data_IF_335615471742
#
_entry.id   IF_335615471742
#
_cell.length_a   1.000
_cell.length_b   1.000
_cell.length_c   1.000
_cell.angle_alpha   90.00
_cell.angle_beta   90.00
_cell.angle_gamma   90.00
#
_symmetry.space_group_name_H-M   'P 1'
#
loop_
_entity.id
_entity.type
_entity.pdbx_description
1 polymer ?
#
# COMPACT_ATOMS: atom_id res chain seq x y z
N UNK A 1 7.17 -0.22 -8.46
CA UNK A 1 8.72 -0.52 -8.44
C UNK A 1 8.28 -0.31 -7.06
N UNK A 2 10.23 -1.17 -6.45
CA UNK A 2 10.09 -1.32 -4.97
C UNK A 2 11.26 -0.67 -4.55
N UNK A 3 11.56 0.59 -4.40
CA UNK A 3 12.20 1.27 -4.04
C UNK A 3 11.68 2.69 -4.03
N UNK A 4 12.52 3.54 -3.10
CA UNK A 4 12.74 4.96 -3.57
C UNK A 4 13.14 5.97 -4.19
N UNK A 5 14.05 5.18 -5.09
CA UNK A 5 14.74 5.88 -6.36
C UNK A 5 13.66 6.67 -7.04
N UNK A 6 12.79 6.06 -7.16
CA UNK A 6 11.77 6.46 -8.40
C UNK A 6 12.37 6.49 -9.76
N UNK A 7 12.88 5.48 -10.28
CA UNK A 7 13.35 5.31 -11.56
C UNK A 7 11.80 5.05 -12.35
N UNK A 8 12.43 6.20 -13.11
CA UNK A 8 11.16 6.40 -14.58
C UNK A 8 11.54 5.43 -15.60
N UNK A 9 9.89 4.64 -15.84
CA UNK A 9 9.79 3.65 -16.35
C UNK A 9 8.63 3.50 -17.90
N UNK A 10 8.84 2.83 -18.76
CA UNK A 10 8.01 2.37 -20.01
C UNK A 10 7.65 1.27 -19.59
N UNK A 11 6.11 1.04 -19.53
CA UNK A 11 5.42 -0.27 -19.50
C UNK A 11 4.88 -0.50 -20.77
N UNK A 12 5.48 -2.02 -21.53
CA UNK A 12 5.09 -2.37 -22.48
C UNK A 12 3.86 -3.23 -22.18
N UNK A 13 2.84 -2.56 -23.04
CA UNK A 13 1.72 -3.98 -22.46
C UNK A 13 0.82 -4.13 -24.02
N UNK A 14 0.29 -5.39 -23.89
CA UNK A 14 -0.74 -5.72 -25.21
C UNK A 14 -1.66 -6.72 -25.33
N UNK A 15 -2.97 -6.55 -25.17
CA UNK A 15 -4.57 -7.01 -24.81
C UNK A 15 -4.30 -6.68 -23.14
N UNK A 16 -4.32 -6.22 -22.26
CA UNK A 16 -4.55 -6.30 -20.90
C UNK A 16 -3.18 -6.56 -20.33
N UNK A 17 -2.06 -6.93 -21.01
CA UNK A 17 -0.95 -7.79 -20.38
C UNK A 17 0.45 -6.87 -20.03
N UNK A 18 1.08 -6.86 -19.25
CA UNK A 18 2.55 -6.57 -19.36
C UNK A 18 3.22 -7.13 -19.60
N UNK A 19 4.15 -7.23 -20.91
CA UNK A 19 4.98 -7.81 -21.22
C UNK A 19 6.49 -7.23 -20.51
N UNK A 20 6.64 -6.13 -20.36
CA UNK A 20 8.21 -5.66 -19.93
C UNK A 20 7.78 -4.11 -19.48
N UNK A 21 8.89 -4.06 -18.72
CA UNK A 21 9.45 -2.90 -18.06
C UNK A 21 10.63 -2.46 -18.82
N UNK A 22 10.77 -1.54 -19.29
CA UNK A 22 11.90 -0.87 -19.52
C UNK A 22 12.42 0.61 -18.84
N UNK A 23 13.93 1.38 -18.92
CA UNK A 23 14.05 2.09 -18.13
C UNK A 23 13.18 3.81 -19.07
N UNK A 24 13.09 4.73 -18.53
CA UNK A 24 12.75 6.14 -19.52
C UNK A 24 13.50 6.77 -18.97
N UNK A 25 14.31 7.22 -19.93
CA UNK A 25 15.49 8.47 -19.85
C UNK A 25 15.14 9.27 -18.49
N UNK A 26 15.45 10.02 -17.32
CA UNK A 26 15.21 11.01 -16.68
C UNK A 26 16.75 11.16 -15.67
N UNK A 27 17.40 12.04 -16.37
CA UNK A 27 18.82 12.63 -16.29
C UNK A 27 18.63 12.84 -14.59
N UNK A 28 17.72 13.75 -13.75
CA UNK A 28 17.33 13.90 -12.74
C UNK A 28 17.58 12.82 -11.81
N UNK A 29 17.02 11.81 -12.27
CA UNK A 29 16.80 10.35 -11.37
C UNK A 29 17.17 9.69 -11.79
N UNK A 30 17.32 8.44 -12.55
CA UNK A 30 17.86 7.42 -13.14
C UNK A 30 18.64 7.61 -14.44
N UNK A 31 18.68 8.37 -14.92
CA UNK A 31 19.86 8.72 -16.62
C UNK A 31 18.66 7.69 -17.29
N UNK A 32 19.66 6.55 -18.14
CA UNK A 32 19.32 5.65 -18.44
C UNK A 32 18.71 4.36 -17.87
N UNK A 33 19.22 4.13 -16.53
CA UNK A 33 19.04 2.91 -16.38
C UNK A 33 18.25 2.30 -15.26
N UNK A 34 18.48 1.34 -14.67
CA UNK A 34 17.22 0.70 -14.30
C UNK A 34 17.65 -0.54 -13.85
N UNK A 35 17.55 -1.08 -11.99
CA UNK A 35 18.15 -2.19 -11.55
C UNK A 35 17.37 -3.44 -12.81
N UNK A 36 18.18 -4.61 -12.50
CA UNK A 36 17.61 -5.95 -13.21
C UNK A 36 16.34 -6.30 -11.96
N UNK A 37 16.16 -6.11 -10.79
CA UNK A 37 15.24 -6.63 -9.82
C UNK A 37 13.57 -6.08 -10.02
N UNK A 38 14.36 -4.34 -10.90
CA UNK A 38 12.84 -3.86 -11.08
C UNK A 38 12.05 -3.96 -12.28
N UNK A 39 12.90 -4.44 -13.13
CA UNK A 39 13.11 -4.31 -14.80
C UNK A 39 12.14 -5.81 -14.99
N UNK A 40 12.83 -7.18 -13.88
CA UNK A 40 12.12 -8.43 -14.05
C UNK A 40 10.94 -8.60 -12.96
N UNK A 41 10.37 -7.39 -12.36
CA UNK A 41 9.71 -7.65 -11.24
C UNK A 41 7.83 -6.95 -11.96
N UNK A 42 7.32 -7.35 -12.48
CA UNK A 42 6.02 -7.18 -13.20
C UNK A 42 5.23 -8.25 -13.46
N UNK A 43 5.93 -9.75 -13.47
CA UNK A 43 4.90 -10.85 -14.06
C UNK A 43 4.09 -10.88 -12.56
N UNK A 44 4.25 -10.45 -11.64
CA UNK A 44 2.94 -10.45 -10.33
C UNK A 44 1.56 -9.39 -11.34
N UNK A 45 1.59 -8.91 -11.45
CA UNK A 45 0.91 -8.06 -12.43
C UNK A 45 -0.47 -8.44 -12.93
N UNK A 46 0.44 -9.70 -13.97
CA UNK A 46 -0.64 -10.80 -14.70
C UNK A 46 -0.60 -12.11 -14.02
N UNK A 47 -0.49 -12.16 -12.36
CA UNK A 47 -0.34 -13.64 -12.01
C UNK A 47 -1.93 -14.01 -11.98
N UNK A 48 -2.21 -15.08 -12.11
CA UNK A 48 -3.46 -15.64 -11.87
C UNK A 48 -4.06 -15.94 -10.08
N UNK A 49 -2.93 -15.60 -9.55
CA UNK A 49 -3.11 -15.56 -7.75
C UNK A 49 -3.68 -14.17 -7.64
N UNK A 50 -3.68 -12.93 -8.17
CA UNK A 50 -4.10 -11.82 -8.08
C UNK A 50 -6.00 -12.06 -7.69
N UNK A 51 -6.38 -11.34 -6.50
CA UNK A 51 -7.46 -11.57 -6.11
C UNK A 51 -8.92 -10.10 -7.31
N UNK A 52 -9.26 -10.62 -8.23
CA UNK A 52 -9.78 -10.01 -9.61
C UNK A 52 -11.27 -9.13 -9.06
N UNK A 53 -11.57 -9.40 -7.78
CA UNK A 53 -12.94 -9.13 -7.43
C UNK A 53 -13.35 -9.40 -5.63
N UNK A 54 -13.74 -8.34 -4.90
CA UNK A 54 -14.27 -8.18 -3.73
C UNK A 54 -14.78 -9.51 -3.27
N UNK A 55 -13.94 -10.15 -2.24
CA UNK A 55 -14.81 -11.41 -1.34
C UNK A 55 -14.91 -11.04 -0.36
N UNK A 56 -16.06 -11.56 0.05
CA UNK A 56 -16.60 -11.43 1.71
C UNK A 56 -16.77 -12.56 2.23
N UNK A 57 -17.08 -12.48 3.77
CA UNK A 57 -17.26 -13.62 4.55
C UNK A 57 -18.09 -13.29 5.54
N UNK A 58 -19.20 -14.04 6.20
CA UNK A 58 -20.01 -13.91 6.87
C UNK A 58 -19.42 -13.80 8.20
N UNK A 59 -18.36 -14.22 8.69
CA UNK A 59 -17.60 -14.61 10.28
C UNK A 59 -16.31 -14.94 9.75
N UNK A 60 -15.23 -15.18 11.00
CA UNK A 60 -14.27 -15.40 10.71
C UNK A 60 -13.59 -16.81 10.53
N UNK A 61 -14.94 -17.56 10.99
CA UNK A 61 -14.64 -19.04 10.46
C UNK A 61 -15.43 -19.46 8.75
N UNK A 62 -15.89 -18.51 8.66
CA UNK A 62 -16.96 -18.55 7.27
C UNK A 62 -15.85 -18.32 6.26
N UNK A 63 -15.72 -19.29 4.81
CA UNK A 63 -15.21 -19.13 3.31
C UNK A 63 -15.23 -17.83 3.34
N UNK A 64 -14.33 -17.10 2.28
CA UNK A 64 -14.25 -16.20 1.12
C UNK A 64 -15.37 -16.68 -0.01
N UNK A 65 -15.79 -15.61 -0.21
CA UNK A 65 -17.21 -15.67 -1.09
C UNK A 65 -16.88 -14.91 -1.98
N UNK A 66 -17.13 -14.74 -3.62
CA UNK A 66 -16.96 -13.41 -4.43
C UNK A 66 -18.17 -12.75 -4.19
N UNK A 67 -17.93 -11.43 -4.50
CA UNK A 67 -18.66 -10.50 -4.19
C UNK A 67 -18.66 -9.13 -5.13
N UNK A 68 -19.36 -8.17 -5.35
CA UNK A 68 -19.59 -6.93 -6.37
C UNK A 68 -19.15 -5.88 -5.34
N UNK A 69 -19.05 -4.52 -5.54
CA UNK A 69 -18.22 -4.30 -4.93
C UNK A 69 -19.21 -2.98 -3.85
N UNK A 70 -20.72 -2.92 -4.28
CA UNK A 70 -21.78 -2.65 -3.23
C UNK A 70 -21.76 -3.35 -1.91
N UNK A 71 -22.38 -4.95 -2.15
CA UNK A 71 -22.52 -4.92 -0.65
C UNK A 71 -20.96 -5.07 -0.20
N UNK A 72 -19.72 -5.25 -0.76
CA UNK A 72 -18.65 -5.50 -0.04
C UNK A 72 -18.54 -3.97 0.71
N UNK A 73 -18.68 -3.15 0.00
CA UNK A 73 -18.33 -1.21 0.56
C UNK A 73 -19.78 -1.47 1.74
N UNK A 74 -20.63 -1.93 1.15
CA UNK A 74 -21.43 -1.66 3.14
C UNK A 74 -21.21 -2.45 4.24
N UNK A 75 -20.62 -4.00 3.47
CA UNK A 75 -20.33 -4.54 5.12
C UNK A 75 -19.33 -3.87 6.11
N UNK A 76 -18.36 -3.69 4.50
CA UNK A 76 -16.64 -2.58 5.87
C UNK A 76 -17.58 -1.68 6.23
N UNK A 77 -18.16 -0.82 5.66
CA UNK A 77 -18.81 0.27 6.44
C UNK A 77 -19.71 0.21 7.67
N UNK A 78 -20.39 -0.29 7.78
CA UNK A 78 -21.20 -1.17 9.10
C UNK A 78 -20.04 -1.78 9.43
N UNK A 79 -18.84 -2.61 9.67
CA UNK A 79 -18.24 -3.07 10.35
C UNK A 79 -17.10 -1.61 11.13
N UNK A 80 -16.93 -1.02 10.48
CA UNK A 80 -16.17 0.32 11.16
C UNK A 80 -16.85 1.19 11.85
N UNK A 81 -18.39 1.22 11.65
CA UNK A 81 -18.91 2.22 12.90
C UNK A 81 -19.63 1.65 13.30
N UNK A 82 -19.40 -0.34 13.85
CA UNK A 82 -19.58 -0.56 14.89
C UNK A 82 -18.65 -0.51 16.25
N UNK A 83 -17.44 0.20 15.49
CA UNK A 83 -16.31 0.25 16.72
C UNK A 83 -15.55 1.88 17.41
N UNK A 84 -15.28 2.34 18.08
CA UNK A 84 -15.16 3.21 18.52
C UNK A 84 -13.82 3.71 17.70
N UNK A 85 -13.64 5.03 17.49
CA UNK A 85 -12.68 5.95 16.83
C UNK A 85 -11.27 5.16 17.19
N UNK A 86 -10.93 5.38 18.52
CA UNK A 86 -9.95 5.41 19.44
C UNK A 86 -9.96 3.78 19.54
N UNK A 87 -10.65 3.09 18.77
CA UNK A 87 -10.58 1.33 19.07
C UNK A 87 -10.26 0.94 17.02
N UNK A 88 -9.42 2.11 16.40
CA UNK A 88 -9.28 1.70 15.11
C UNK A 88 -8.19 1.89 14.89
N UNK A 89 -7.13 1.12 14.28
CA UNK A 89 -5.94 2.11 13.58
C UNK A 89 -6.13 1.66 11.99
N UNK A 90 -4.83 2.33 11.25
CA UNK A 90 -5.36 1.90 9.65
C UNK A 90 -3.97 1.83 9.53
N UNK A 91 -3.38 0.82 8.80
CA UNK A 91 -2.04 0.39 8.29
C UNK A 91 -2.15 0.60 6.71
N UNK A 92 -1.74 1.85 6.17
CA UNK A 92 -1.33 2.23 4.73
C UNK A 92 -0.15 1.48 4.36
N UNK A 93 -0.21 1.93 2.68
CA UNK A 93 1.12 1.16 2.59
C UNK A 93 1.88 2.46 1.37
N UNK A 94 3.46 2.27 1.74
CA UNK A 94 4.44 2.92 0.83
C UNK A 94 4.24 2.63 -0.70
N UNK A 95 3.47 1.74 -1.24
CA UNK A 95 3.00 1.71 -2.47
C UNK A 95 1.55 2.18 -3.08
N UNK A 96 1.22 2.85 -2.09
CA UNK A 96 -0.28 3.93 -2.45
C UNK A 96 0.85 5.22 -3.48
N UNK A 97 -0.65 5.47 -4.60
CA UNK A 97 -0.26 6.86 -4.70
C UNK A 97 -0.62 7.66 -4.01
N UNK A 98 -0.12 9.22 -3.90
CA UNK A 98 -0.15 10.27 -3.01
C UNK A 98 -2.33 10.63 -3.18
N UNK A 99 -2.90 10.27 -4.00
CA UNK A 99 -4.40 10.66 -3.98
C UNK A 99 -4.71 9.38 -3.32
N UNK A 100 -4.66 7.95 -3.58
CA UNK A 100 -4.64 6.97 -2.88
C UNK A 100 -4.54 7.43 -1.16
N UNK A 101 -3.43 7.83 -0.53
CA UNK A 101 -3.13 8.76 0.97
C UNK A 101 -3.75 9.06 0.70
N UNK A 102 -3.72 10.62 0.04
CA UNK A 102 -4.94 11.56 0.45
C UNK A 102 -6.11 10.85 1.35
N UNK A 103 -7.05 9.94 0.33
CA UNK A 103 -8.43 9.18 0.66
C UNK A 103 -7.93 8.68 1.62
N UNK A 104 -7.15 8.03 1.75
CA UNK A 104 -6.50 7.42 3.57
C UNK A 104 -6.69 8.12 4.58
N UNK A 105 -6.25 9.52 4.40
CA UNK A 105 -5.98 10.71 5.35
C UNK A 105 -7.65 11.39 5.57
N UNK A 106 -8.32 11.33 4.86
CA UNK A 106 -9.37 11.74 4.42
C UNK A 106 -10.99 10.65 5.10
N UNK A 107 -10.29 9.31 5.14
CA UNK A 107 -10.95 8.49 5.63
C UNK A 107 -10.76 8.32 7.50
N UNK A 108 -9.38 8.46 7.40
CA UNK A 108 -9.47 8.53 9.14
C UNK A 108 -9.50 9.58 9.80
N UNK A 109 -10.02 10.52 9.15
CA UNK A 109 -10.24 12.10 9.61
C UNK A 109 -11.67 11.84 9.37
N UNK A 110 -12.63 11.28 8.78
CA UNK A 110 -14.39 11.09 9.00
C UNK A 110 -14.43 9.69 9.92
N UNK A 111 -13.44 8.81 10.48
CA UNK A 111 -13.54 8.07 11.27
C UNK A 111 -13.14 8.85 13.28
N UNK A 112 -12.81 9.79 12.93
CA UNK A 112 -12.26 10.52 14.04
C UNK A 112 -10.60 9.43 14.39
N UNK A 113 -10.06 8.57 13.64
CA UNK A 113 -8.83 8.05 14.33
C UNK A 113 -7.56 8.61 13.41
N UNK A 114 -6.59 8.90 14.83
CA UNK A 114 -4.79 9.39 14.67
C UNK A 114 -4.17 8.08 14.29
N UNK A 115 -4.66 6.96 14.75
CA UNK A 115 -4.02 5.49 14.69
C UNK A 115 -3.89 5.03 12.96
N UNK A 116 -2.80 6.11 12.15
CA UNK A 116 -2.37 5.90 11.06
C UNK A 116 -0.93 5.62 10.65
N UNK A 117 -0.55 4.70 10.04
CA UNK A 117 0.65 4.67 9.83
C UNK A 117 0.89 3.95 8.20
N UNK A 118 1.97 3.72 8.12
CA UNK A 118 2.84 2.89 7.39
C UNK A 118 3.99 1.60 7.48
N UNK A 119 3.98 0.45 6.94
CA UNK A 119 5.30 -0.31 7.47
C UNK A 119 6.19 0.11 6.21
N UNK A 120 7.31 0.66 6.86
CA UNK A 120 8.72 1.07 6.25
C UNK A 120 9.14 -0.13 6.24
N UNK A 121 9.96 -0.39 4.81
CA UNK A 121 10.59 -1.24 4.26
C UNK A 121 11.83 -0.68 4.27
N UNK A 122 13.18 -1.72 4.87
CA UNK A 122 14.78 -0.71 4.55
C UNK A 122 15.17 -2.24 3.98
N UNK A 123 16.39 -1.95 3.41
CA UNK A 123 17.54 -2.91 2.62
C UNK A 123 18.45 -2.29 2.27
N UNK A 124 19.51 -2.51 2.11
CA UNK A 124 20.45 -1.97 1.69
C UNK A 124 20.55 -1.26 0.35
N UNK A 125 21.40 -0.44 0.17
CA UNK A 125 21.59 0.93 -1.18
C UNK A 125 22.30 0.23 -2.06
N UNK A 126 22.40 -0.18 -3.52
CA UNK A 126 23.63 0.09 -4.42
C UNK A 126 25.00 1.10 -4.30
N UNK A 127 23.82 2.12 -3.75
CA UNK A 127 25.04 3.28 -3.90
C UNK A 127 24.56 3.50 -5.40
N UNK A 128 23.82 3.28 -6.60
CA UNK A 128 23.09 3.73 -7.79
C UNK A 128 22.54 4.07 -7.92
N UNK A 129 21.37 2.90 -8.00
CA UNK A 129 20.15 2.61 -8.88
C UNK A 129 19.19 1.94 -7.64
N UNK A 130 19.46 1.75 -6.38
CA UNK A 130 18.90 1.00 -5.65
C UNK A 130 18.72 1.75 -3.99
N UNK A 131 18.15 2.58 -3.78
CA UNK A 131 17.61 2.95 -2.71
C UNK A 131 17.03 2.14 -1.93
N UNK A 132 17.97 2.51 -0.32
CA UNK A 132 17.93 1.72 0.92
C UNK A 132 16.23 1.84 1.71
N UNK A 133 15.64 2.64 1.01
CA UNK A 133 13.86 2.58 1.10
C UNK A 133 13.36 1.53 0.27
N UNK A 134 12.55 0.64 0.38
CA UNK A 134 11.85 0.03 -0.02
C UNK A 134 10.52 -0.03 -0.38
N UNK A 135 10.00 1.04 -0.25
CA UNK A 135 9.10 1.47 -0.09
C UNK A 135 8.92 2.75 -1.61
N UNK A 136 8.33 2.28 -2.80
CA UNK A 136 8.18 3.34 -3.68
C UNK A 136 7.78 5.26 -3.52
N UNK A 137 7.06 4.86 -2.54
CA UNK A 137 6.18 6.42 -1.94
C UNK A 137 6.21 6.60 -0.66
N UNK A 138 7.36 6.57 -0.14
CA UNK A 138 7.50 6.83 1.81
C UNK A 138 7.57 8.23 1.58
N UNK A 139 7.72 9.11 1.11
CA UNK A 139 7.72 10.48 0.64
C UNK A 139 6.22 10.90 0.93
N UNK A 140 5.83 10.74 -0.11
CA UNK A 140 4.30 11.00 -0.44
C UNK A 140 3.84 10.39 0.78
N UNK A 141 3.62 9.38 1.55
CA UNK A 141 3.33 8.61 2.70
C UNK A 141 3.94 9.55 3.94
N UNK A 142 5.14 10.58 4.14
CA UNK A 142 5.30 11.38 5.40
C UNK A 142 4.31 12.84 4.69
N UNK A 143 4.44 13.02 3.90
CA UNK A 143 3.71 14.57 3.22
C UNK A 143 2.15 14.70 3.35
N UNK A 144 1.56 13.76 2.38
CA UNK A 144 -0.08 13.42 2.69
C UNK A 144 -0.79 13.08 3.99
N UNK A 145 -0.19 11.83 4.78
CA UNK A 145 -0.48 11.46 6.27
C UNK A 145 0.16 12.10 6.83
N UNK A 146 1.04 12.94 6.87
CA UNK A 146 1.15 13.62 8.03
C UNK A 146 1.98 12.53 9.22
N UNK A 147 2.87 11.83 8.77
CA UNK A 147 3.43 10.76 9.67
C UNK A 147 5.00 10.70 9.36
N UNK A 148 5.71 10.16 10.92
CA UNK A 148 6.98 9.42 10.36
C UNK A 148 6.62 7.99 10.30
N UNK A 149 7.02 7.52 9.45
CA UNK A 149 7.03 6.07 8.94
C UNK A 149 7.36 5.00 10.18
N UNK A 150 6.01 4.27 10.36
CA UNK A 150 6.81 3.61 11.22
C UNK A 150 6.50 3.82 13.01
N UNK A 151 6.29 4.83 13.02
CA UNK A 151 5.85 5.72 14.45
C UNK A 151 5.32 5.34 15.58
N UNK A 152 4.40 4.43 14.64
CA UNK A 152 2.89 4.60 15.98
C UNK A 152 2.57 2.53 15.59
N UNK A 153 3.77 2.25 14.82
CA UNK A 153 2.89 0.92 14.61
C UNK A 153 3.39 0.03 15.89
N UNK A 154 3.76 0.18 16.96
CA UNK A 154 4.41 -0.69 18.15
C UNK A 154 3.25 -0.33 19.06
N UNK A 155 3.00 1.38 18.78
CA UNK A 155 1.37 1.39 19.64
C UNK A 155 0.19 0.78 18.84
N UNK A 156 0.11 0.14 18.06
CA UNK A 156 -0.88 -0.34 17.05
C UNK A 156 -0.85 -1.68 17.52
N UNK A 157 0.56 -2.18 17.94
CA UNK A 157 0.78 -3.64 17.92
C UNK A 157 0.11 -3.87 19.36
N UNK A 158 0.88 -3.01 20.08
CA UNK A 158 0.12 -3.20 21.54
C UNK A 158 -1.09 -3.22 21.66
N UNK A 159 -1.95 -2.31 20.81
CA UNK A 159 -3.13 -1.76 21.56
C UNK A 159 -4.28 -3.14 20.79
N UNK A 160 -3.55 -3.97 19.76
CA UNK A 160 -4.31 -5.16 19.16
C UNK A 160 -3.97 -6.29 20.51
N UNK A 161 -2.93 -6.29 21.09
CA UNK A 161 -2.76 -7.49 21.57
C UNK A 161 -3.39 -7.27 23.34
N UNK A 162 -3.61 -6.05 23.68
CA UNK A 162 -4.42 -5.33 25.23
C UNK A 162 -6.29 -5.70 24.54
N UNK A 163 -6.11 -5.75 23.25
CA UNK A 163 -7.61 -5.82 22.84
C UNK A 163 -8.53 -4.19 23.03
N UNK A 164 -7.39 -2.88 22.58
CA UNK A 164 -7.56 -1.96 22.62
C UNK A 164 -8.12 -1.02 21.64
N UNK A 165 -7.57 -2.22 20.67
CA UNK A 165 -7.72 -1.88 18.85
C UNK A 165 -8.19 -3.45 18.69
N UNK A 166 -9.52 -3.14 17.52
CA UNK A 166 -10.18 -3.90 17.13
C UNK A 166 -10.23 -4.55 15.80
N UNK A 167 -10.32 -5.73 15.68
CA UNK A 167 -10.37 -5.63 14.22
C UNK A 167 -11.41 -6.85 13.98
#
# INVERSE_FOLDING_TARGET
MDCGTGTNITLWTREDKVYRITPRQNDAVNSCWMPDSHRLNYKYINAETRIPQPVIRTDAEAPHRPSTWEPALASAAEAVKRIAPNQLAIIASGRMTNEELYMVRHLAAQIGTDMVDIVPRMGESDGMLISADRNPNTNGARLVLDIEPGSKLDAIREGVRSGSIRS
#
